data_IF_232055426988
#
_entry.id   IF_232055426988
#
_cell.length_a   1.000
_cell.length_b   1.000
_cell.length_c   1.000
_cell.angle_alpha   90.00
_cell.angle_beta   90.00
_cell.angle_gamma   90.00
#
_symmetry.space_group_name_H-M   'P 1'
#
loop_
_entity.id
_entity.type
_entity.pdbx_description
1 polymer ?
#
# COMPACT_ATOMS: atom_id res chain seq x y z
N UNK A 1 -15.63 1.74 22.42
CA UNK A 1 -15.89 1.01 21.26
C UNK A 1 -16.26 -0.31 21.13
N UNK A 2 -17.53 -0.81 20.54
CA UNK A 2 -17.70 -1.99 20.74
C UNK A 2 -16.51 -2.73 19.02
N UNK A 3 -16.10 -3.65 19.28
CA UNK A 3 -14.84 -4.30 18.62
C UNK A 3 -15.35 -4.55 16.92
N UNK A 4 -16.88 -4.74 17.19
CA UNK A 4 -17.30 -4.35 15.72
C UNK A 4 -17.66 -3.28 14.76
N UNK A 5 -17.17 -2.02 15.30
CA UNK A 5 -16.48 -1.42 14.25
C UNK A 5 -15.43 -1.30 13.26
N UNK A 6 -14.40 -2.06 13.82
CA UNK A 6 -13.29 -2.74 13.55
C UNK A 6 -13.40 -3.47 11.95
N UNK A 7 -14.68 -4.14 12.49
CA UNK A 7 -15.25 -5.14 11.52
C UNK A 7 -15.15 -4.47 9.73
N UNK A 8 -15.92 -3.51 9.27
CA UNK A 8 -15.69 -2.98 7.99
C UNK A 8 -14.42 -2.63 7.59
N UNK A 9 -13.72 -2.16 8.18
CA UNK A 9 -12.67 -1.68 7.96
C UNK A 9 -11.13 -2.68 7.56
N UNK A 10 -11.80 -4.00 8.23
CA UNK A 10 -10.81 -5.43 8.13
C UNK A 10 -11.28 -5.64 6.98
N UNK A 11 -12.62 -5.84 6.64
CA UNK A 11 -12.91 -6.62 5.52
C UNK A 11 -13.00 -5.92 4.00
N UNK A 12 -12.98 -4.90 4.22
CA UNK A 12 -12.36 -3.77 3.27
C UNK A 12 -11.47 -4.09 2.38
N UNK A 13 -10.59 -4.03 4.13
CA UNK A 13 -8.66 -4.05 3.49
C UNK A 13 -8.48 -5.32 3.10
N UNK A 14 -9.48 -6.46 3.45
CA UNK A 14 -8.96 -7.72 2.92
C UNK A 14 -9.48 -8.08 1.64
N UNK A 15 -10.56 -7.58 1.26
CA UNK A 15 -11.18 -7.96 -0.18
C UNK A 15 -10.23 -6.96 -0.65
N UNK A 16 -9.49 -5.85 -0.31
CA UNK A 16 -8.47 -4.68 -1.61
C UNK A 16 -7.60 -5.89 -1.83
N UNK A 17 -6.72 -6.59 -0.62
CA UNK A 17 -5.58 -6.68 -0.86
C UNK A 17 -5.51 -8.09 -1.62
N UNK A 18 -6.62 -8.70 -1.70
CA UNK A 18 -7.48 -10.13 -2.44
C UNK A 18 -7.34 -10.08 -3.74
N UNK A 19 -8.28 -8.91 -4.24
CA UNK A 19 -8.09 -8.41 -5.25
C UNK A 19 -6.60 -8.04 -6.28
N UNK A 20 -6.30 -7.10 -5.38
CA UNK A 20 -4.70 -6.81 -5.48
C UNK A 20 -3.28 -7.67 -6.00
N UNK A 21 -3.77 -8.44 -5.09
CA UNK A 21 -2.61 -9.56 -5.17
C UNK A 21 -2.63 -10.43 -6.27
N UNK A 22 -4.47 -10.97 -6.34
CA UNK A 22 -4.83 -11.67 -7.45
C UNK A 22 -4.65 -11.01 -8.83
N UNK A 23 -4.78 -10.07 -9.10
CA UNK A 23 -4.86 -9.25 -10.29
C UNK A 23 -3.68 -8.81 -10.68
N UNK A 24 -2.99 -8.40 -9.46
CA UNK A 24 -1.57 -8.39 -9.89
C UNK A 24 -0.85 -9.56 -10.50
N UNK A 25 -1.21 -11.03 -9.85
CA UNK A 25 -0.32 -12.41 -10.52
C UNK A 25 -0.71 -12.52 -11.71
N UNK A 26 -2.31 -12.35 -12.04
CA UNK A 26 -2.42 -12.64 -13.48
C UNK A 26 -2.26 -11.58 -14.41
N UNK A 27 -2.16 -10.57 -14.26
CA UNK A 27 -1.50 -9.55 -15.29
C UNK A 27 -0.15 -10.05 -15.44
N UNK A 28 0.59 -9.93 -14.40
CA UNK A 28 2.34 -10.28 -14.53
C UNK A 28 2.18 -12.02 -15.59
N UNK A 29 1.38 -12.68 -14.80
CA UNK A 29 1.35 -14.04 -15.88
C UNK A 29 0.87 -13.91 -17.05
N UNK A 30 -0.23 -12.88 -17.63
CA UNK A 30 -0.49 -13.29 -19.12
C UNK A 30 0.41 -11.75 -19.95
N UNK A 31 0.95 -10.96 -19.28
CA UNK A 31 1.85 -9.71 -19.69
C UNK A 31 3.55 -10.44 -20.07
N UNK A 32 3.80 -10.98 -19.28
CA UNK A 32 5.16 -11.41 -19.15
C UNK A 32 5.33 -12.41 -19.97
N UNK A 33 6.06 -12.54 -20.87
CA UNK A 33 6.66 -13.92 -21.40
C UNK A 33 7.61 -14.97 -21.15
N UNK A 34 7.16 -16.04 -21.30
CA UNK A 34 7.06 -17.54 -20.44
C UNK A 34 8.58 -17.43 -19.69
N UNK A 35 9.25 -16.93 -20.19
CA UNK A 35 11.08 -17.15 -20.15
C UNK A 35 11.41 -15.98 -18.71
N UNK A 36 10.71 -15.02 -18.85
CA UNK A 36 10.73 -13.88 -17.69
C UNK A 36 10.18 -14.02 -16.91
N UNK A 37 8.97 -14.98 -16.33
CA UNK A 37 8.26 -15.36 -15.22
C UNK A 37 8.54 -15.68 -14.22
N UNK A 38 9.88 -15.93 -14.02
CA UNK A 38 10.54 -15.84 -12.55
C UNK A 38 11.04 -14.24 -12.09
N UNK A 39 11.28 -13.47 -13.36
CA UNK A 39 11.77 -12.07 -12.83
C UNK A 39 10.05 -11.44 -12.06
N UNK A 40 9.06 -11.52 -13.01
CA UNK A 40 7.89 -11.58 -12.58
C UNK A 40 7.43 -11.81 -11.11
N UNK A 41 7.71 -12.92 -10.77
CA UNK A 41 8.20 -13.49 -9.12
C UNK A 41 8.84 -12.59 -8.33
N UNK A 42 9.84 -12.40 -9.02
CA UNK A 42 10.91 -11.43 -7.51
C UNK A 42 10.34 -9.60 -7.95
N UNK A 43 9.82 -9.62 -8.57
CA UNK A 43 9.26 -8.28 -8.78
C UNK A 43 8.22 -7.88 -7.76
N UNK A 44 7.10 -9.01 -7.65
CA UNK A 44 6.11 -9.64 -6.99
C UNK A 44 6.47 -8.97 -5.33
N UNK A 45 7.70 -10.48 -4.99
CA UNK A 45 8.46 -10.11 -3.40
C UNK A 45 8.82 -8.94 -2.92
N UNK A 46 9.40 -8.40 -4.39
CA UNK A 46 10.23 -6.30 -4.05
C UNK A 46 9.14 -5.88 -3.64
N UNK A 47 7.52 -5.87 -4.54
CA UNK A 47 7.43 -4.75 -3.73
C UNK A 47 6.49 -4.82 -2.63
N UNK A 48 6.70 -5.56 -1.62
CA UNK A 48 6.32 -6.27 -0.56
C UNK A 48 7.56 -5.75 0.25
N UNK A 49 9.16 -5.95 0.00
CA UNK A 49 10.08 -5.80 0.55
C UNK A 49 10.22 -4.18 0.83
N UNK A 50 9.76 -3.16 -0.26
CA UNK A 50 9.74 -2.08 -0.41
C UNK A 50 8.65 -1.07 0.05
N UNK A 51 7.63 -2.22 0.43
CA UNK A 51 6.71 -1.42 1.01
C UNK A 51 6.88 -1.15 2.46
N UNK A 52 7.67 -2.29 3.21
CA UNK A 52 7.89 -2.65 4.45
C UNK A 52 9.32 -1.37 4.92
N UNK A 53 9.84 -1.00 3.95
CA UNK A 53 10.96 -0.10 3.95
C UNK A 53 10.59 1.20 3.89
N UNK A 54 9.23 1.45 3.07
CA UNK A 54 8.63 2.81 3.37
C UNK A 54 7.23 2.66 4.31
N UNK A 55 7.04 1.93 5.03
CA UNK A 55 6.27 2.18 6.46
C UNK A 55 7.17 1.96 7.27
N UNK A 56 8.61 1.78 7.41
CA UNK A 56 9.60 1.81 8.79
C UNK A 56 9.98 3.37 8.63
N UNK A 57 10.55 3.57 7.34
CA UNK A 57 11.12 5.27 6.93
C UNK A 57 10.08 6.42 7.16
N UNK A 58 8.26 5.67 6.75
CA UNK A 58 7.22 6.82 7.15
C UNK A 58 7.45 6.97 8.49
N UNK A 59 7.42 6.11 9.06
CA UNK A 59 7.04 5.88 10.80
C UNK A 59 8.74 6.50 11.49
N UNK A 60 9.41 6.30 10.81
CA UNK A 60 11.32 6.89 11.32
C UNK A 60 11.45 8.54 11.26
N UNK A 61 10.63 8.73 9.84
CA UNK A 61 10.44 10.63 9.76
C UNK A 61 9.38 10.86 10.45
N UNK A 62 8.03 10.32 10.92
CA UNK A 62 6.99 11.13 11.91
C UNK A 62 8.06 11.16 13.30
N UNK A 63 8.37 9.54 13.75
CA UNK A 63 9.01 9.68 14.90
C UNK A 63 9.97 11.15 15.44
N UNK A 64 11.18 11.17 14.48
CA UNK A 64 11.60 12.63 14.18
C UNK A 64 11.49 13.52 14.15
N UNK A 65 10.04 13.69 13.10
CA UNK A 65 9.48 15.36 13.37
C UNK A 65 8.91 15.94 14.55
N UNK A 66 7.48 14.61 14.85
CA UNK A 66 7.42 14.74 16.20
C UNK A 66 8.05 14.58 17.23
N UNK A 67 9.00 14.17 17.94
CA UNK A 67 9.80 13.99 18.85
C UNK A 67 10.39 15.10 19.31
N UNK A 68 10.03 16.41 18.96
CA UNK A 68 10.87 17.53 19.34
C UNK A 68 10.34 17.81 20.79
N UNK A 69 11.00 18.20 21.50
CA UNK A 69 10.86 19.06 23.10
C UNK A 69 10.21 18.63 23.58
N UNK A 70 10.00 17.22 24.74
CA UNK A 70 9.30 16.86 25.37
C UNK A 70 7.67 16.87 25.57
N UNK A 71 7.53 16.52 23.90
CA UNK A 71 5.80 15.96 23.11
C UNK A 71 5.92 14.92 23.19
N UNK A 72 4.87 13.86 23.11
CA UNK A 72 4.63 12.79 23.31
C UNK A 72 4.26 12.28 21.68
N UNK A 73 5.00 11.30 21.17
CA UNK A 73 5.01 11.02 19.83
C UNK A 73 3.55 11.04 19.35
N UNK A 74 3.32 11.00 17.90
CA UNK A 74 2.24 9.97 17.27
C UNK A 74 1.73 8.70 17.79
N UNK A 75 3.18 8.22 18.20
CA UNK A 75 3.06 6.69 18.63
C UNK A 75 3.33 6.34 19.76
N UNK A 76 2.76 7.31 20.93
CA UNK A 76 2.74 7.58 22.12
C UNK A 76 2.31 6.26 22.73
N UNK A 77 3.19 5.72 23.95
CA UNK A 77 2.44 4.44 24.58
C UNK A 77 1.34 4.18 25.41
N UNK A 78 0.83 5.85 25.43
CA UNK A 78 -0.59 5.71 25.50
C UNK A 78 -1.36 6.44 24.65
N UNK A 79 -2.24 5.12 24.06
CA UNK A 79 -3.38 4.60 23.14
C UNK A 79 -4.40 6.31 23.00
N UNK A 80 -4.80 6.89 24.06
CA UNK A 80 -5.67 7.42 24.97
C UNK A 80 -5.20 9.33 24.54
N UNK A 81 -3.77 9.24 24.12
CA UNK A 81 -3.02 10.77 23.69
C UNK A 81 -2.12 10.53 22.55
N UNK A 82 -1.83 9.18 21.95
CA UNK A 82 -1.70 9.21 20.58
C UNK A 82 -2.90 9.67 19.40
N UNK A 83 -2.24 10.40 18.79
CA UNK A 83 -2.83 10.97 17.39
C UNK A 83 -2.65 10.06 16.28
N UNK A 84 -3.27 9.04 16.57
CA UNK A 84 -3.39 8.12 15.07
C UNK A 84 -4.03 8.34 13.96
N UNK A 85 -5.30 9.48 14.67
CA UNK A 85 -5.72 9.73 13.64
C UNK A 85 -5.32 10.86 12.29
N UNK A 86 -3.99 11.28 12.78
CA UNK A 86 -3.35 11.94 12.04
C UNK A 86 -2.77 11.02 11.16
N UNK A 87 -2.28 9.89 11.77
CA UNK A 87 -1.26 8.79 10.59
C UNK A 87 -2.36 8.39 9.69
N UNK A 88 -3.50 8.00 10.43
CA UNK A 88 -4.31 7.48 9.14
C UNK A 88 -4.54 8.49 7.98
N UNK A 89 -5.11 9.59 8.41
CA UNK A 89 -5.35 11.14 7.63
C UNK A 89 -3.93 11.34 6.44
N UNK A 90 -2.94 11.47 6.53
CA UNK A 90 -1.76 10.89 5.79
C UNK A 90 -1.20 9.81 4.74
N UNK A 91 -1.56 8.61 5.68
CA UNK A 91 -1.79 7.26 5.03
C UNK A 91 -3.11 7.44 4.17
N UNK A 92 -4.45 8.17 4.39
CA UNK A 92 -4.99 8.26 3.31
C UNK A 92 -4.67 9.28 2.08
N UNK A 93 -4.17 10.41 2.30
CA UNK A 93 -3.54 11.41 1.55
C UNK A 93 -2.68 10.44 0.48
N UNK A 94 -1.29 9.47 0.84
CA UNK A 94 -0.50 9.28 0.54
C UNK A 94 -1.39 7.87 -0.26
N UNK A 95 -2.26 7.43 0.25
CA UNK A 95 -2.67 6.37 -0.86
C UNK A 95 -3.39 7.01 -2.21
N UNK A 96 -3.94 8.07 -1.70
CA UNK A 96 -4.91 9.04 -2.64
C UNK A 96 -3.91 9.13 -3.83
N UNK A 97 -2.64 9.51 -3.27
CA UNK A 97 -1.67 10.01 -3.98
C UNK A 97 -0.75 8.99 -5.27
N UNK A 98 -1.01 8.08 -4.25
CA UNK A 98 -0.48 6.42 -5.58
C UNK A 98 -1.96 5.91 -6.17
N UNK A 99 -3.07 6.15 -5.95
CA UNK A 99 -4.31 5.76 -6.52
C UNK A 99 -4.15 6.79 -8.05
N UNK A 100 -4.18 7.87 -7.72
CA UNK A 100 -4.30 8.91 -8.64
C UNK A 100 -3.27 8.43 -10.13
N UNK A 101 -1.88 8.41 -9.72
CA UNK A 101 -0.81 8.14 -10.13
C UNK A 101 -0.87 6.42 -10.60
N UNK A 102 -1.64 5.35 -10.39
CA UNK A 102 -1.77 4.50 -10.76
C UNK A 102 -2.78 4.46 -11.76
N UNK A 103 -4.22 5.26 -11.66
CA UNK A 103 -5.09 5.55 -12.76
C UNK A 103 -4.47 5.97 -13.97
N UNK A 104 -3.56 7.39 -13.64
CA UNK A 104 -3.31 7.88 -14.68
C UNK A 104 -1.76 7.18 -15.47
N UNK A 105 -1.07 6.18 -14.86
CA UNK A 105 -0.54 5.19 -15.47
C UNK A 105 -1.33 4.26 -16.41
N UNK A 106 -2.30 3.63 -15.54
CA UNK A 106 -3.37 2.35 -16.50
C UNK A 106 -4.09 3.70 -17.78
N UNK A 107 -4.43 4.60 -17.75
CA UNK A 107 -4.86 5.27 -18.43
C UNK A 107 -4.17 5.53 -19.69
N UNK A 108 -2.80 5.58 -19.87
CA UNK A 108 -1.81 5.80 -20.30
C UNK A 108 -1.08 4.35 -20.96
N UNK A 109 -1.37 3.45 -20.66
CA UNK A 109 -1.28 2.10 -20.61
C UNK A 109 -1.78 1.36 -22.45
N UNK A 110 -1.03 1.36 -22.89
CA UNK A 110 -1.88 0.66 -24.05
C UNK A 110 -1.35 -0.76 -24.02
N UNK A 111 -2.45 -1.75 -23.83
CA UNK A 111 -2.71 -2.88 -23.94
C UNK A 111 -1.97 -3.49 -25.16
N UNK A 112 -0.55 -4.28 -25.18
CA UNK A 112 -0.91 -5.35 -25.99
C UNK A 112 -1.97 -6.39 -26.19
N UNK A 113 -2.79 -6.00 -27.30
CA UNK A 113 -3.76 -6.77 -27.94
C UNK A 113 -2.83 -7.99 -28.46
N UNK A 114 -2.50 -8.66 -28.15
CA UNK A 114 -2.33 -10.35 -29.08
C UNK A 114 -3.15 -9.92 -30.13
N UNK A 115 -2.55 -9.85 -31.50
CA UNK A 115 -3.30 -9.79 -32.27
C UNK A 115 -4.27 -11.59 -32.98
N UNK A 116 -5.23 -11.35 -32.04
CA UNK A 116 -6.23 -12.47 -32.45
C UNK A 116 -6.42 -12.30 -34.35
N UNK A 117 -6.02 -13.27 -34.48
CA UNK A 117 -6.16 -14.22 -36.35
C UNK A 117 -4.47 -14.27 -36.75
#
# INVERSE_FOLDING_TARGET
>A
MSIWWLAPQYILCGVADVLTIVGLQEFCYDQVPKELRSLGISIYLSIFGIGSFLSTFLISTINKATSGDGQESWFANNLNRAHLDYFYWLLTGLSALGFTAYVYFSRSYIYNKESAI
#
